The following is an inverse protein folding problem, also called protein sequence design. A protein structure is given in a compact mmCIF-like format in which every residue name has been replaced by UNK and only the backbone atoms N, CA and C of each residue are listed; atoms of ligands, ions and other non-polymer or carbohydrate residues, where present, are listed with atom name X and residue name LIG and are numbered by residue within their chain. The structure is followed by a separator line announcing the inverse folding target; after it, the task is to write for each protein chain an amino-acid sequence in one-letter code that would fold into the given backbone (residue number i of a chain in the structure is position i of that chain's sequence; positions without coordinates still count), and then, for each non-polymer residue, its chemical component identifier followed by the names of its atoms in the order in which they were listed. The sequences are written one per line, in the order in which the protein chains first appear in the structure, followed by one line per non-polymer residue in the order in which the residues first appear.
data_IF_505830565638
#
_entry.id   IF_505830565638
#
_cell.length_a   1.000
_cell.length_b   1.000
_cell.length_c   1.000
_cell.angle_alpha   90.00
_cell.angle_beta   90.00
_cell.angle_gamma   90.00
#
_symmetry.space_group_name_H-M   'P 1'
#
loop_
_entity.id
_entity.type
_entity.pdbx_description
1 polymer ?
#
# COMPACT_ATOMS: atom_id res chain seq x y z
N UNK A 1 -2.28 3.32 15.52
CA UNK A 1 -2.46 2.37 14.56
C UNK A 1 -3.74 1.66 13.98
N UNK A 2 -4.65 1.56 14.94
CA UNK A 2 -5.92 1.58 14.34
C UNK A 2 -6.42 2.49 13.58
N UNK A 3 -6.83 4.05 14.13
CA UNK A 3 -7.18 5.05 12.98
C UNK A 3 -6.78 5.31 11.88
N UNK A 4 -4.62 4.69 11.92
CA UNK A 4 -4.23 4.47 10.44
C UNK A 4 -4.83 3.69 9.18
N UNK A 5 -5.19 2.40 9.80
CA UNK A 5 -5.51 1.54 9.31
C UNK A 5 -7.18 1.31 9.15
N UNK A 6 -8.09 2.43 9.67
CA UNK A 6 -9.66 2.56 9.56
C UNK A 6 -9.24 3.88 8.44
N UNK A 7 -8.54 5.15 8.72
CA UNK A 7 -8.60 5.57 7.57
C UNK A 7 -8.22 5.61 6.52
N UNK A 8 -6.78 4.56 6.22
CA UNK A 8 -6.18 3.95 5.04
C UNK A 8 -7.08 3.10 4.14
N UNK A 9 -7.73 2.13 4.97
CA UNK A 9 -8.65 1.41 3.97
C UNK A 9 -10.28 2.04 3.38
N UNK A 10 -10.63 2.89 4.46
CA UNK A 10 -12.13 3.38 4.22
C UNK A 10 -11.59 4.75 2.63
N UNK A 11 -10.82 4.94 2.95
CA UNK A 11 -10.51 5.81 1.15
C UNK A 11 -10.56 5.02 0.40
N UNK A 12 -10.20 3.24 0.16
CA UNK A 12 -10.11 2.54 -0.38
C UNK A 12 -12.16 1.69 -0.61
N UNK A 13 -12.72 2.54 0.06
CA UNK A 13 -13.75 1.99 0.10
C UNK A 13 -14.55 0.67 1.01
N UNK A 14 -12.99 0.28 2.14
CA UNK A 14 -13.66 -0.56 3.16
C UNK A 14 -14.40 -0.12 4.32
N UNK A 15 -15.62 -0.63 4.78
CA UNK A 15 -16.95 -0.02 5.45
C UNK A 15 -17.08 -0.73 6.72
N UNK A 16 -15.58 -0.99 7.29
CA UNK A 16 -15.63 -1.16 8.67
C UNK A 16 -15.46 0.39 9.57
N UNK A 17 -15.84 0.79 10.53
CA UNK A 17 -16.23 1.58 11.31
C UNK A 17 -14.74 1.55 12.07
N UNK A 18 -14.14 2.68 12.63
CA UNK A 18 -13.36 2.76 13.37
C UNK A 18 -13.33 1.58 14.88
N UNK A 19 -14.69 1.52 15.27
CA UNK A 19 -14.39 0.24 16.11
C UNK A 19 -14.61 -1.12 16.01
N UNK A 20 -15.26 -1.20 15.17
CA UNK A 20 -15.39 -2.10 13.61
C UNK A 20 -13.70 -2.81 13.54
N UNK A 21 -12.91 -1.71 12.79
CA UNK A 21 -11.67 -1.90 12.85
C UNK A 21 -11.13 -2.22 13.97
N UNK A 22 -10.78 -1.34 15.13
CA UNK A 22 -10.18 -2.15 16.41
C UNK A 22 -10.51 -3.39 16.94
N UNK A 23 -11.80 -4.03 17.14
CA UNK A 23 -12.01 -5.60 17.15
C UNK A 23 -11.50 -6.34 16.78
N UNK A 24 -11.54 -5.85 14.69
CA UNK A 24 -11.38 -6.32 13.85
C UNK A 24 -9.10 -7.04 14.19
N UNK A 25 -8.79 -6.01 13.96
CA UNK A 25 -7.20 -5.64 15.00
C UNK A 25 -6.83 -7.14 16.01
N UNK A 26 -8.09 -6.90 17.47
CA UNK A 26 -8.44 -7.93 18.60
C UNK A 26 -8.64 -9.18 18.07
N UNK A 27 -8.71 -9.32 16.50
CA UNK A 27 -9.13 -10.97 16.18
C UNK A 27 -11.02 -11.09 16.06
N UNK A 28 -11.82 -9.90 16.38
CA UNK A 28 -12.55 -10.14 16.37
C UNK A 28 -13.53 -9.64 15.24
N UNK A 29 -14.00 -10.89 14.53
CA UNK A 29 -15.09 -10.61 13.17
C UNK A 29 -16.28 -9.96 13.87
N UNK A 30 -16.75 -9.35 12.64
CA UNK A 30 -17.95 -8.50 12.81
C UNK A 30 -18.81 -8.86 11.71
N UNK A 31 -20.18 -8.94 12.13
CA UNK A 31 -21.06 -9.50 11.29
C UNK A 31 -21.50 -8.74 10.21
N UNK A 32 -22.59 -9.26 9.63
CA UNK A 32 -22.59 -8.79 7.81
C UNK A 32 -21.88 -8.30 7.64
N UNK A 33 -19.83 -7.89 8.02
CA UNK A 33 -19.33 -7.49 6.81
C UNK A 33 -18.52 -8.44 5.75
N UNK A 34 -18.08 -7.83 4.79
CA UNK A 34 -17.61 -9.15 4.14
C UNK A 34 -16.16 -9.26 4.36
N UNK A 35 -15.69 -10.56 4.66
CA UNK A 35 -14.31 -11.13 4.70
C UNK A 35 -13.24 -10.27 4.49
N UNK A 36 -13.48 -9.52 2.91
CA UNK A 36 -12.34 -8.59 2.49
C UNK A 36 -11.74 -7.44 3.11
N UNK A 37 -13.19 -7.01 3.76
CA UNK A 37 -12.58 -5.80 4.65
C UNK A 37 -12.05 -6.28 6.22
N UNK A 38 -12.42 -7.52 6.37
CA UNK A 38 -11.51 -7.87 7.48
C UNK A 38 -10.34 -8.12 7.53
N UNK A 39 -9.88 -8.80 6.45
CA UNK A 39 -8.13 -9.13 5.23
C UNK A 39 -7.66 -7.96 4.99
N UNK A 40 -8.67 -6.78 5.00
CA UNK A 40 -7.73 -5.41 4.21
C UNK A 40 -7.17 -5.01 5.19
N UNK A 41 -7.86 -5.10 6.83
CA UNK A 41 -7.77 -4.26 8.24
C UNK A 41 -6.01 -5.13 8.46
N UNK A 42 -6.66 -6.18 8.68
CA UNK A 42 -5.51 -6.85 9.18
C UNK A 42 -4.21 -7.17 7.98
N UNK A 43 -4.11 -7.10 6.89
CA UNK A 43 -3.18 -6.98 5.89
C UNK A 43 -2.58 -5.81 6.25
N UNK A 44 -3.18 -4.73 5.86
CA UNK A 44 -2.80 -3.00 6.51
C UNK A 44 -2.09 -3.15 7.82
N UNK A 45 -2.52 -3.45 8.95
CA UNK A 45 -1.79 -3.18 10.11
C UNK A 45 -0.24 -4.29 10.19
N UNK A 46 -0.38 -5.05 9.52
CA UNK A 46 0.64 -6.47 9.30
C UNK A 46 1.52 -5.60 8.56
N UNK A 47 1.29 -5.01 7.09
CA UNK A 47 2.03 -4.45 6.64
C UNK A 47 2.84 -3.21 7.50
N UNK A 48 2.01 -2.32 8.05
CA UNK A 48 2.73 -1.08 8.59
C UNK A 48 3.53 -1.78 9.69
N UNK A 49 3.43 -2.58 10.10
CA UNK A 49 4.56 -3.16 11.25
C UNK A 49 5.45 -3.65 11.06
N UNK A 50 5.50 -4.88 9.65
CA UNK A 50 6.57 -4.46 8.49
C UNK A 50 7.91 -3.67 8.61
N UNK A 51 6.57 -2.55 7.85
CA UNK A 51 7.24 -1.18 7.54
C UNK A 51 8.43 -0.88 8.75
N UNK A 52 7.96 -0.43 9.91
CA UNK A 52 8.40 -0.27 11.30
C UNK A 52 10.18 -1.02 11.36
N UNK A 53 9.63 -2.41 11.29
CA UNK A 53 10.77 -3.28 11.33
C UNK A 53 11.59 -3.02 10.33
N UNK A 54 11.59 -2.47 9.30
CA UNK A 54 12.41 -2.50 8.19
C UNK A 54 13.25 -1.40 8.26
N UNK A 55 12.53 -0.20 9.15
CA UNK A 55 13.28 1.14 8.95
C UNK A 55 14.34 0.97 10.33
N UNK A 56 13.43 0.41 11.65
CA UNK A 56 14.52 -0.10 13.05
C UNK A 56 15.68 -0.65 12.11
N UNK A 57 15.41 -1.49 11.34
CA UNK A 57 16.76 -2.27 10.97
C UNK A 57 17.68 -1.43 9.93
N UNK A 58 16.93 -0.70 9.38
CA UNK A 58 17.72 -0.04 8.62
C UNK A 58 18.13 -0.32 6.90
N UNK A 59 16.93 -1.14 6.93
CA UNK A 59 16.85 -1.80 5.88
C UNK A 59 17.01 -0.79 4.30
N UNK A 60 17.37 -0.65 3.72
CA UNK A 60 17.67 0.03 2.24
C UNK A 60 16.28 -0.16 1.88
N UNK A 61 15.38 0.99 1.38
CA UNK A 61 13.95 0.72 0.49
C UNK A 61 14.34 0.66 -1.24
N UNK A 62 14.07 -1.17 -1.44
CA UNK A 62 14.50 -1.73 -2.44
C UNK A 62 13.12 -2.23 -3.12
N UNK A 63 12.89 -2.85 -4.53
CA UNK A 63 12.01 -3.15 -5.28
C UNK A 63 11.45 -4.56 -4.25
N UNK A 64 12.19 -5.57 -3.97
CA UNK A 64 11.91 -6.37 -2.93
C UNK A 64 11.03 -5.90 -1.72
N UNK A 65 11.52 -5.04 -1.25
CA UNK A 65 10.68 -4.64 -0.11
C UNK A 65 9.16 -3.67 -0.16
N UNK A 66 9.33 -3.35 -1.59
CA UNK A 66 7.97 -3.18 -1.89
C UNK A 66 6.97 -3.96 -1.98
N UNK A 67 7.41 -4.71 -2.55
CA UNK A 67 6.55 -6.25 -3.46
C UNK A 67 6.05 -7.11 -1.92
N UNK A 68 7.35 -7.04 -1.02
CA UNK A 68 6.50 -7.67 0.61
C UNK A 68 5.65 -6.91 0.93
N UNK A 69 5.71 -5.42 1.47
CA UNK A 69 4.84 -4.80 1.72
C UNK A 69 3.13 -4.65 1.03
N UNK A 70 3.67 -4.98 -0.36
CA UNK A 70 2.32 -5.27 -1.13
C UNK A 70 1.74 -6.64 -0.79
N UNK A 71 2.45 -7.33 -0.57
CA UNK A 71 1.99 -8.80 -0.69
C UNK A 71 0.86 -8.76 1.01
N UNK A 72 1.37 -8.35 1.71
CA UNK A 72 0.55 -7.96 3.23
C UNK A 72 -0.53 -7.40 3.11
N UNK A 73 0.12 -6.07 2.28
CA UNK A 73 -1.63 -5.06 1.87
C UNK A 73 -2.51 -5.86 1.30
N UNK A 74 -2.41 -6.77 0.28
CA UNK A 74 -3.30 -7.58 -0.35
C UNK A 74 -3.73 -8.81 0.23
N UNK A 75 -3.86 -9.16 1.65
CA UNK A 75 -4.33 -10.32 2.02
C UNK A 75 -5.40 -10.89 2.21
N UNK A 76 -6.47 -10.02 1.24
CA UNK A 76 -8.09 -10.45 0.46
C UNK A 76 -7.54 -11.45 -1.38
N UNK A 77 -6.52 -11.10 -2.23
CA UNK A 77 -6.07 -11.49 -2.94
C UNK A 77 -4.70 -12.20 -3.20
N UNK A 78 -4.82 -13.43 -2.80
CA UNK A 78 -3.36 -14.16 -3.09
C UNK A 78 -2.80 -14.33 -4.17
N UNK A 79 -3.52 -14.40 -5.03
CA UNK A 79 -2.83 -14.09 -6.46
C UNK A 79 -2.60 -12.65 -6.80
N UNK A 80 -2.52 -11.79 -7.21
CA UNK A 80 -1.76 -10.68 -6.89
C UNK A 80 -0.76 -9.98 -6.30
N UNK A 81 -0.31 -10.40 -4.82
CA UNK A 81 0.23 -10.57 -3.69
C UNK A 81 1.78 -10.50 -4.38
N UNK A 82 2.90 -9.08 -3.86
CA UNK A 82 3.66 -9.22 -4.58
C UNK A 82 4.17 -8.94 -5.84
N UNK A 83 3.00 -8.81 -6.33
CA UNK A 83 3.23 -8.48 -8.30
C UNK A 83 2.92 -7.48 -8.54
N UNK A 84 3.60 -7.04 -10.19
CA UNK A 84 2.89 -5.97 -10.70
C UNK A 84 1.71 -6.44 -11.39
N UNK A 85 1.27 -5.51 -11.56
CA UNK A 85 -0.37 -5.54 -12.47
C UNK A 85 0.27 -5.99 -13.77
N UNK A 86 -0.91 -6.99 -14.59
CA UNK A 86 -0.34 -7.54 -15.98
C UNK A 86 -1.38 -7.04 -16.41
N UNK A 87 -2.67 -6.05 -16.34
CA UNK A 87 -3.10 -5.52 -17.30
C UNK A 87 -3.49 -3.78 -17.33
N UNK A 88 -3.53 -3.06 -17.90
CA UNK A 88 -3.92 -1.86 -18.06
C UNK A 88 -4.91 -1.54 -17.28
N UNK A 89 -5.00 0.00 -16.63
CA UNK A 89 -5.86 -0.04 -15.91
C UNK A 89 -5.81 1.59 -15.85
N UNK A 90 -6.44 2.31 -15.62
CA UNK A 90 -7.38 3.42 -15.65
C UNK A 90 -8.28 3.81 -13.95
N UNK A 91 -7.76 5.02 -13.38
CA UNK A 91 -8.18 6.04 -12.26
C UNK A 91 -9.51 7.07 -12.55
N UNK A 92 -10.19 6.73 -12.35
CA UNK A 92 -11.47 7.69 -12.41
C UNK A 92 -11.44 8.77 -12.02
N UNK A 93 -11.51 9.63 -12.71
CA UNK A 93 -11.39 11.27 -12.40
C UNK A 93 -10.06 11.06 -12.66
N UNK A 94 -8.80 11.01 -12.76
CA UNK A 94 -7.89 11.08 -12.93
C UNK A 94 -7.09 11.88 -14.40
N UNK A 95 -6.55 13.05 -14.60
CA UNK A 95 -6.30 13.52 -16.00
C UNK A 95 -5.49 12.54 -16.57
N UNK A 96 -4.84 12.31 -15.19
CA UNK A 96 -3.20 11.42 -16.23
C UNK A 96 -3.21 9.97 -16.32
N UNK A 97 -2.94 8.91 -17.34
CA UNK A 97 -3.05 7.82 -17.47
C UNK A 97 -2.21 6.78 -16.52
N UNK A 98 -2.06 6.33 -15.89
CA UNK A 98 -1.50 5.17 -15.34
C UNK A 98 -0.20 4.61 -16.43
N UNK A 99 0.71 4.21 -15.78
CA UNK A 99 1.53 3.57 -16.93
C UNK A 99 1.02 2.12 -17.46
N UNK A 100 1.65 1.75 -18.49
CA UNK A 100 1.77 0.77 -19.08
C UNK A 100 2.19 -0.58 -18.29
N UNK A 101 1.19 -1.71 -18.23
CA UNK A 101 2.20 -2.98 -17.26
C UNK A 101 3.19 -3.61 -17.77
N UNK A 102 4.02 -3.35 -18.93
CA UNK A 102 4.99 -4.03 -19.24
C UNK A 102 6.19 -2.98 -19.11
N UNK A 103 5.93 -1.64 -18.80
CA UNK A 103 6.71 -0.38 -18.45
C UNK A 103 6.81 -0.14 -16.91
N UNK A 104 5.84 -0.75 -15.87
CA UNK A 104 5.76 -0.69 -14.90
C UNK A 104 6.96 -0.75 -13.51
N UNK A 105 7.92 -2.15 -13.73
CA UNK A 105 8.85 -2.77 -13.11
C UNK A 105 10.53 -1.67 -13.83
N UNK A 106 10.45 -1.04 -14.76
CA UNK A 106 11.16 -0.48 -14.92
C UNK A 106 11.16 1.09 -14.74
N UNK A 107 10.11 1.22 -14.62
CA UNK A 107 9.75 3.02 -13.94
C UNK A 107 9.58 2.77 -12.18
N UNK A 108 9.60 1.61 -11.73
CA UNK A 108 9.65 1.28 -10.27
C UNK A 108 10.98 1.51 -9.87
N UNK A 109 11.86 0.40 -10.50
CA UNK A 109 13.31 0.46 -10.18
C UNK A 109 13.99 2.18 -10.66
N UNK A 110 13.34 2.86 -11.44
CA UNK A 110 13.97 4.57 -11.86
C UNK A 110 13.23 4.87 -10.83
N UNK A 111 12.16 4.93 -10.10
CA UNK A 111 11.89 5.75 -9.40
C UNK A 111 12.29 5.76 -7.75
N UNK A 112 12.65 4.38 -7.22
CA UNK A 112 13.93 3.82 -6.36
C UNK A 112 14.67 4.31 -6.35
N UNK A 113 16.00 4.49 -7.44
CA UNK A 113 17.23 4.67 -7.56
C UNK A 113 17.35 6.42 -7.85
N UNK A 114 16.91 6.72 -8.38
CA UNK A 114 16.33 8.63 -8.21
C UNK A 114 17.03 9.11 -7.19
N UNK A 115 17.99 9.90 -7.38
CA UNK A 115 18.65 10.78 -6.20
C UNK A 115 17.96 11.96 -6.21
N UNK A 116 17.71 12.18 -4.97
CA UNK A 116 17.29 13.57 -4.72
C UNK A 116 17.75 14.47 -4.44
N UNK A 117 18.68 14.81 -4.58
CA UNK A 117 19.42 15.90 -3.90
C UNK A 117 19.40 16.84 -2.59
N UNK A 118 18.88 17.56 -2.65
CA UNK A 118 18.89 18.45 -1.62
C UNK A 118 17.75 18.92 -1.02
N UNK A 119 16.96 18.29 -1.97
CA UNK A 119 14.91 18.12 -1.63
C UNK A 119 14.68 18.06 0.02
N UNK A 120 14.06 18.86 0.82
CA UNK A 120 13.33 18.33 1.81
C UNK A 120 12.58 17.18 2.03
N UNK A 121 12.57 16.79 3.55
CA UNK A 121 12.34 15.23 3.79
C UNK A 121 10.60 15.25 2.94
N UNK A 122 9.75 16.27 3.17
CA UNK A 122 8.34 16.36 3.23
C UNK A 122 8.31 16.28 1.91
N UNK A 123 8.86 16.74 0.81
CA UNK A 123 9.04 17.23 -0.97
C UNK A 123 9.30 15.76 -1.32
N UNK A 124 10.51 15.57 -0.70
CA UNK A 124 10.71 13.96 -0.65
C UNK A 124 9.54 12.76 -1.21
N UNK A 125 8.57 12.97 0.16
CA UNK A 125 7.74 11.59 0.48
C UNK A 125 6.59 12.16 -0.28
N UNK A 126 6.46 13.70 -0.62
CA UNK A 126 5.04 13.77 -1.29
C UNK A 126 5.54 13.42 -3.09
N UNK A 127 6.51 14.03 -3.28
CA UNK A 127 7.07 13.60 -4.51
C UNK A 127 7.35 11.92 -5.61
N UNK A 128 7.56 11.11 -3.96
CA UNK A 128 7.82 9.78 -4.14
C UNK A 128 6.06 9.05 -4.43
N UNK A 129 5.24 9.71 -3.50
CA UNK A 129 4.03 8.91 -3.32
C UNK A 129 3.44 9.67 -4.74
N UNK A 130 3.23 10.64 -4.93
CA UNK A 130 2.90 10.92 -6.39
C UNK A 130 3.23 10.74 -7.46
N UNK A 131 4.44 10.18 -7.35
CA UNK A 131 5.24 9.10 -8.43
C UNK A 131 4.83 7.76 -8.94
N UNK A 132 4.92 7.37 -7.13
CA UNK A 132 4.64 6.02 -7.05
C UNK A 132 3.12 5.36 -7.76
N UNK A 133 2.16 6.93 -7.23
CA UNK A 133 0.74 5.87 -7.16
C UNK A 133 0.20 6.22 -8.76
N UNK A 134 0.90 6.66 -9.73
CA UNK A 134 0.51 5.90 -11.63
C UNK A 134 1.05 4.96 -12.29
N UNK A 135 1.91 4.06 -11.07
CA UNK A 135 2.41 2.91 -11.76
C UNK A 135 1.75 1.84 -11.37
#
# INVERSE_FOLDING_TARGET
MIEFTYNSNAIEGNTLTLQETALVLEGITIDQKPLKDHLEAVGHRDAFVYVQQLVSNKVPLEERTIKEVHSLVLMDRPEDKGLYRRIPVRIMGAALEPQQPYSVPKKMKQLINKKRGTMHPLERIAWFHLNAYFF
#
